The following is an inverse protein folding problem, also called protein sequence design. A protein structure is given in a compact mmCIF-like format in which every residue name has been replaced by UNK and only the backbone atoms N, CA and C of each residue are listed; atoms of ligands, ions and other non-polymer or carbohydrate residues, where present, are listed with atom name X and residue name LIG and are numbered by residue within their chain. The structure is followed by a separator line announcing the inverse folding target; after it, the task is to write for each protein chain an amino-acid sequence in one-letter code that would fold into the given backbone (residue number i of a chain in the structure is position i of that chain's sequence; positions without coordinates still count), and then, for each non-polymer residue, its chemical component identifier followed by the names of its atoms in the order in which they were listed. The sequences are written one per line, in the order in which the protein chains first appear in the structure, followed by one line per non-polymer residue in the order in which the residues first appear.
data_IF_889692448815
#
_entry.id   IF_889692448815
#
_cell.length_a   1.000
_cell.length_b   1.000
_cell.length_c   1.000
_cell.angle_alpha   90.00
_cell.angle_beta   90.00
_cell.angle_gamma   90.00
#
_symmetry.space_group_name_H-M   'P 1'
#
loop_
_entity.id
_entity.type
_entity.pdbx_description
1 polymer ?
#
# COMPACT_ATOMS: atom_id res chain seq x y z
N UNK A 1 23.82 15.24 1.42
CA UNK A 1 22.99 15.62 1.21
C UNK A 1 21.73 14.72 1.00
N UNK A 2 20.94 14.72 2.13
CA UNK A 2 20.05 14.28 2.31
C UNK A 2 18.26 14.35 1.44
N UNK A 3 18.49 13.85 0.50
CA UNK A 3 17.65 13.81 -0.81
C UNK A 3 16.20 14.16 -0.08
N UNK A 4 15.24 14.95 -1.09
CA UNK A 4 14.27 15.66 -0.26
C UNK A 4 12.71 14.77 0.02
N UNK A 5 13.46 13.60 -0.78
CA UNK A 5 11.84 12.39 -0.34
C UNK A 5 12.07 11.43 0.26
N UNK A 6 13.24 11.35 1.22
CA UNK A 6 13.91 10.82 2.64
C UNK A 6 12.92 11.60 4.15
N UNK A 7 13.06 12.89 3.35
CA UNK A 7 12.71 13.52 4.76
C UNK A 7 11.18 13.59 4.92
N UNK A 8 10.44 13.26 3.90
CA UNK A 8 8.86 13.63 3.13
C UNK A 8 8.30 11.69 3.68
N UNK A 9 9.34 10.93 3.86
CA UNK A 9 8.62 9.98 4.30
C UNK A 9 7.23 9.72 5.90
N UNK A 10 7.34 10.70 6.36
CA UNK A 10 6.57 10.84 7.88
C UNK A 10 5.81 11.99 7.18
N UNK A 11 4.61 11.77 7.39
CA UNK A 11 3.31 13.00 7.20
C UNK A 11 3.34 13.98 8.47
N UNK A 12 3.79 13.86 9.30
CA UNK A 12 4.21 15.02 10.26
C UNK A 12 5.18 15.49 9.87
N UNK A 13 6.51 15.78 8.92
CA UNK A 13 7.09 16.68 9.00
C UNK A 13 7.28 17.42 7.98
N UNK A 14 6.55 16.91 6.81
CA UNK A 14 5.86 17.52 5.90
C UNK A 14 4.30 18.04 5.90
N UNK A 15 3.73 18.22 6.70
CA UNK A 15 2.60 18.58 7.36
C UNK A 15 1.49 18.25 5.40
N UNK A 16 1.79 17.36 5.23
CA UNK A 16 0.87 16.64 4.09
C UNK A 16 0.00 15.82 4.71
N UNK A 17 -1.42 16.75 4.99
CA UNK A 17 -3.25 16.80 5.30
C UNK A 17 -3.32 14.95 4.67
N UNK A 18 -3.01 14.96 3.80
CA UNK A 18 -3.35 13.74 2.96
C UNK A 18 -3.00 12.45 3.33
N UNK A 19 -1.57 12.83 3.27
CA UNK A 19 -0.66 11.14 3.86
C UNK A 19 -1.13 11.00 5.38
N UNK A 20 -1.88 12.09 6.30
CA UNK A 20 -2.38 11.87 7.95
C UNK A 20 -3.53 11.47 7.65
N UNK A 21 -4.90 11.97 7.05
CA UNK A 21 -6.31 11.23 6.66
C UNK A 21 -6.10 9.66 6.45
N UNK A 22 -5.29 9.37 5.67
CA UNK A 22 -5.18 8.02 5.72
C UNK A 22 -4.61 7.35 6.16
N UNK A 23 -3.12 7.90 7.05
CA UNK A 23 -2.85 6.90 8.01
C UNK A 23 -3.86 7.63 9.29
N UNK A 24 -4.58 7.97 9.64
CA UNK A 24 -5.27 7.98 10.85
C UNK A 24 -6.31 7.39 10.74
N UNK A 25 -7.39 7.34 9.52
CA UNK A 25 -8.33 6.22 9.41
C UNK A 25 -7.94 4.48 9.31
N UNK A 26 -6.61 4.59 8.97
CA UNK A 26 -5.92 2.73 8.88
C UNK A 26 -5.78 2.74 10.37
N UNK A 27 -5.23 3.28 11.14
CA UNK A 27 -4.63 3.34 12.84
C UNK A 27 -6.12 3.42 13.48
N UNK A 28 -7.43 3.89 12.89
CA UNK A 28 -8.36 4.28 14.13
C UNK A 28 -9.01 2.90 14.21
N UNK A 29 -8.79 2.14 12.85
CA UNK A 29 -9.61 0.81 12.46
C UNK A 29 -8.85 -0.41 13.29
N UNK A 30 -7.42 0.06 12.65
CA UNK A 30 -6.47 -1.00 12.81
C UNK A 30 -6.13 -1.13 14.82
N UNK A 31 -5.88 0.45 15.36
CA UNK A 31 -5.75 -0.11 16.51
C UNK A 31 -6.37 -0.61 17.97
N UNK A 32 -8.00 -0.42 17.91
CA UNK A 32 -8.72 -1.24 18.71
C UNK A 32 -8.66 -2.60 18.51
N UNK A 33 -7.75 -3.31 17.47
CA UNK A 33 -7.75 -4.79 17.46
C UNK A 33 -6.39 -4.98 17.95
N UNK A 34 -5.60 -4.41 18.29
CA UNK A 34 -4.45 -4.22 19.27
C UNK A 34 -4.99 -4.48 21.16
N UNK A 35 -6.14 -4.40 20.97
CA UNK A 35 -6.50 -4.25 22.20
C UNK A 35 -7.05 -5.64 22.51
N UNK A 36 -7.91 -6.32 21.40
CA UNK A 36 -8.02 -7.55 21.31
C UNK A 36 -7.35 -8.44 20.99
N UNK A 37 -6.39 -8.54 20.85
CA UNK A 37 -5.28 -9.67 20.92
C UNK A 37 -5.86 -11.03 21.01
N UNK A 38 -6.33 -11.15 22.29
CA UNK A 38 -6.39 -12.74 22.47
C UNK A 38 -7.90 -13.34 21.89
N UNK A 39 -8.69 -12.46 21.20
CA UNK A 39 -9.71 -13.08 20.44
C UNK A 39 -8.68 -13.61 18.84
N UNK A 40 -9.63 -14.24 18.72
CA UNK A 40 -9.99 -14.65 17.37
C UNK A 40 -10.56 -13.96 16.18
N UNK A 41 -9.18 -13.27 15.70
CA UNK A 41 -9.27 -12.47 14.37
C UNK A 41 -9.42 -12.65 13.27
N UNK A 42 -10.71 -12.71 12.66
CA UNK A 42 -11.16 -13.57 11.33
C UNK A 42 -10.69 -12.52 9.95
N UNK A 43 -9.83 -12.94 9.41
CA UNK A 43 -9.84 -11.97 7.52
C UNK A 43 -10.70 -11.37 7.28
N UNK A 44 -11.82 -11.53 7.14
CA UNK A 44 -12.73 -10.75 6.80
C UNK A 44 -13.19 -8.90 7.80
N UNK A 45 -12.36 -9.32 8.52
CA UNK A 45 -12.74 -7.90 9.80
C UNK A 45 -11.43 -7.10 8.95
N UNK A 46 -10.60 -7.33 7.93
CA UNK A 46 -9.96 -6.31 6.76
C UNK A 46 -10.35 -5.72 5.98
N UNK A 47 -11.66 -5.67 5.68
CA UNK A 47 -11.85 -4.88 4.43
C UNK A 47 -12.38 -3.83 4.81
N UNK A 48 -12.78 -3.70 6.36
CA UNK A 48 -12.49 -2.08 6.72
C UNK A 48 -11.25 -1.12 6.34
N UNK A 49 -10.14 -2.05 6.25
CA UNK A 49 -9.53 -0.95 5.87
C UNK A 49 -8.56 -1.17 4.80
N UNK A 50 -9.27 -2.18 3.79
CA UNK A 50 -9.27 -1.73 2.60
C UNK A 50 -8.61 -0.65 1.85
N UNK A 51 -9.95 0.51 2.10
CA UNK A 51 -9.92 1.82 1.16
C UNK A 51 -9.14 2.84 1.53
N UNK A 52 -8.42 2.18 3.02
CA UNK A 52 -7.28 2.82 3.38
C UNK A 52 -5.94 2.88 2.53
N UNK A 53 -5.74 1.49 2.53
CA UNK A 53 -4.66 0.93 2.18
C UNK A 53 -4.68 0.96 0.41
N UNK A 54 -5.93 0.80 -0.11
CA UNK A 54 -5.74 1.47 -1.57
C UNK A 54 -5.56 2.90 -1.72
N UNK A 55 -5.72 3.52 -0.98
CA UNK A 55 -5.40 4.96 -0.67
C UNK A 55 -4.09 5.34 -0.82
N UNK A 56 -3.62 4.57 0.19
CA UNK A 56 -2.12 4.67 0.22
C UNK A 56 -1.36 4.22 -0.55
N UNK A 57 -1.78 3.24 -0.88
CA UNK A 57 -0.76 2.72 -2.41
C UNK A 57 -0.98 3.60 -3.91
N UNK A 58 -2.63 4.23 -4.26
CA UNK A 58 -2.49 5.00 -5.08
C UNK A 58 -1.69 6.34 -4.54
N UNK A 59 -1.70 6.65 -3.75
CA UNK A 59 -0.76 7.93 -3.35
C UNK A 59 0.49 8.15 -3.35
N UNK A 60 1.18 6.09 -2.91
CA UNK A 60 2.51 5.82 -3.06
C UNK A 60 2.53 6.46 -4.58
N UNK A 61 1.75 5.50 -5.91
CA UNK A 61 2.45 5.38 -7.05
C UNK A 61 2.09 7.04 -7.50
N UNK A 62 1.20 7.76 -6.96
CA UNK A 62 1.23 9.49 -7.59
C UNK A 62 2.33 9.65 -6.96
N UNK A 63 2.82 9.41 -5.99
CA UNK A 63 4.30 10.62 -5.64
C UNK A 63 5.59 9.68 -6.65
N UNK A 64 5.72 8.66 -6.77
CA UNK A 64 6.73 7.78 -7.42
C UNK A 64 6.85 8.39 -8.96
N UNK A 65 5.33 8.33 -9.49
CA UNK A 65 5.55 8.76 -10.87
C UNK A 65 5.63 10.14 -11.48
N UNK A 66 5.51 11.19 -9.70
CA UNK A 66 5.67 12.64 -9.92
C UNK A 66 4.49 13.21 -10.13
N UNK A 67 3.08 12.42 -10.30
CA UNK A 67 2.13 13.27 -10.63
C UNK A 67 1.52 14.41 -9.48
N UNK A 68 2.01 14.17 -8.46
CA UNK A 68 1.97 14.84 -7.36
C UNK A 68 2.98 15.45 -6.39
N UNK A 69 3.21 16.80 -6.32
CA UNK A 69 4.01 17.21 -5.58
C UNK A 69 3.69 17.29 -4.27
N UNK A 70 4.69 16.97 -3.26
CA UNK A 70 4.27 17.23 -1.64
C UNK A 70 4.38 18.54 -0.87
N UNK A 71 3.28 19.49 -0.93
CA UNK A 71 3.27 20.50 -0.27
C UNK A 71 3.97 21.11 0.33
N UNK A 72 4.56 22.20 0.17
CA UNK A 72 5.95 23.16 0.96
C UNK A 72 7.34 22.51 0.24
N UNK A 73 7.71 21.99 -0.47
CA UNK A 73 8.83 21.78 -1.36
C UNK A 73 8.84 22.29 -2.20
N UNK A 74 10.01 23.74 -2.21
CA UNK A 74 10.20 24.77 -3.21
C UNK A 74 10.35 23.81 -4.52
N UNK A 75 9.88 24.93 -5.59
CA UNK A 75 9.88 24.43 -6.97
C UNK A 75 10.78 24.29 -7.50
N UNK A 76 12.03 24.95 -6.47
CA UNK A 76 13.25 24.89 -7.16
C UNK A 76 14.07 23.60 -6.96
N UNK A 77 13.86 22.55 -6.04
CA UNK A 77 14.35 21.20 -6.05
C UNK A 77 13.68 20.13 -6.92
N UNK A 78 12.83 20.46 -8.19
CA UNK A 78 12.66 19.63 -8.79
C UNK A 78 13.42 18.57 -9.33
N UNK A 79 13.21 17.22 -8.86
CA UNK A 79 13.86 15.84 -9.13
C UNK A 79 14.59 15.97 -10.36
N UNK A 80 16.02 15.66 -10.96
CA UNK A 80 16.03 15.00 -12.07
C UNK A 80 15.63 14.35 -13.05
N UNK A 81 15.75 14.65 -14.14
CA UNK A 81 14.42 14.06 -15.28
C UNK A 81 14.77 12.73 -15.07
N UNK A 82 16.03 11.98 -14.35
CA UNK A 82 16.47 10.36 -14.93
C UNK A 82 15.90 9.80 -13.35
N UNK A 83 15.48 10.83 -12.12
CA UNK A 83 14.94 10.22 -11.34
C UNK A 83 13.25 10.19 -11.44
N UNK A 84 12.82 10.95 -12.21
CA UNK A 84 11.23 10.97 -12.68
C UNK A 84 10.92 9.59 -13.41
N UNK A 85 12.15 9.54 -14.13
CA UNK A 85 11.88 8.14 -15.18
C UNK A 85 11.82 7.09 -14.35
N UNK A 86 13.17 7.14 -13.26
CA UNK A 86 13.00 5.42 -12.30
C UNK A 86 11.78 5.58 -11.54
N UNK A 87 11.12 6.65 -11.10
CA UNK A 87 10.13 6.66 -10.07
C UNK A 87 8.89 6.07 -10.79
N UNK A 88 8.58 6.45 -12.18
CA UNK A 88 7.61 6.05 -13.26
C UNK A 88 7.86 4.53 -13.81
N UNK A 89 8.87 4.16 -13.63
CA UNK A 89 9.17 2.73 -13.77
C UNK A 89 9.17 1.60 -12.49
N UNK A 90 9.10 2.25 -11.47
CA UNK A 90 9.19 1.65 -9.91
C UNK A 90 7.28 1.31 -9.70
N UNK A 91 6.64 2.93 -10.19
CA UNK A 91 5.31 2.69 -10.12
C UNK A 91 5.12 1.51 -11.05
N UNK A 92 5.05 1.60 -12.18
CA UNK A 92 4.51 0.67 -13.49
C UNK A 92 4.79 -0.61 -12.92
N UNK A 93 5.89 -0.86 -12.54
CA UNK A 93 6.55 -2.40 -11.45
C UNK A 93 5.51 -2.68 -10.56
N UNK A 94 5.41 -1.95 -9.63
CA UNK A 94 4.20 -1.59 -8.61
C UNK A 94 3.14 -2.43 -9.22
N UNK A 95 2.29 -1.30 -10.01
CA UNK A 95 1.08 -1.98 -10.62
C UNK A 95 1.14 -3.40 -11.02
N UNK A 96 1.96 -3.73 -12.01
CA UNK A 96 2.16 -4.92 -12.30
C UNK A 96 1.68 -5.69 -11.52
N UNK A 97 2.98 -5.66 -10.36
CA UNK A 97 3.14 -6.49 -9.21
C UNK A 97 1.64 -7.09 -8.78
N UNK A 98 0.42 -5.55 -8.11
CA UNK A 98 -0.39 -5.88 -7.74
C UNK A 98 -1.59 -6.81 -8.22
N UNK A 99 -1.35 -6.41 -10.18
CA UNK A 99 -2.11 -6.99 -11.00
C UNK A 99 -2.03 -8.74 -10.99
N UNK A 100 -0.59 -8.75 -10.64
CA UNK A 100 -0.07 -10.03 -10.66
C UNK A 100 -0.75 -10.65 -10.02
N UNK A 101 -0.42 -10.39 -8.48
CA UNK A 101 -1.06 -11.19 -6.98
C UNK A 101 -2.46 -11.04 -7.04
N UNK A 102 -3.30 -9.69 -7.81
CA UNK A 102 -4.42 -10.11 -7.88
C UNK A 102 -5.62 -10.91 -8.88
N UNK A 103 -4.61 -11.33 -9.85
CA UNK A 103 -4.86 -12.67 -10.99
C UNK A 103 -4.43 -14.19 -10.18
N UNK A 104 -3.41 -14.08 -9.39
CA UNK A 104 -2.91 -15.18 -9.04
C UNK A 104 -3.93 -15.60 -8.12
N UNK A 105 -4.56 -14.70 -7.05
CA UNK A 105 -5.13 -15.16 -5.79
C UNK A 105 -6.82 -14.88 -6.48
N UNK A 106 -6.86 -14.45 -7.98
CA UNK A 106 -8.59 -14.57 -8.21
C UNK A 106 -9.25 -15.71 -7.80
N UNK A 107 -9.24 -16.95 -8.24
CA UNK A 107 -9.81 -18.05 -8.02
C UNK A 107 -10.33 -18.19 -6.87
N UNK A 108 -9.62 -17.83 -5.70
CA UNK A 108 -9.88 -18.60 -4.24
C UNK A 108 -10.46 -17.10 -3.80
N UNK A 109 -10.53 -16.12 -4.12
CA UNK A 109 -11.44 -14.86 -3.78
C UNK A 109 -12.41 -15.24 -4.63
N UNK A 110 -13.14 -15.81 -5.67
CA UNK A 110 -14.48 -15.97 -6.47
C UNK A 110 -14.89 -17.35 -5.82
N UNK A 111 -14.14 -17.81 -4.96
CA UNK A 111 -14.38 -19.54 -4.46
C UNK A 111 -14.66 -20.61 -5.30
N UNK A 112 -14.35 -20.36 -6.91
CA UNK A 112 -14.11 -21.45 -7.21
C UNK A 112 -13.98 -22.72 -7.23
N UNK A 113 -14.40 -23.75 -7.64
CA UNK A 113 -13.53 -25.20 -7.35
C UNK A 113 -12.22 -25.71 -7.94
N UNK A 114 -11.27 -25.47 -7.14
CA UNK A 114 -9.84 -25.46 -7.35
C UNK A 114 -9.36 -27.30 -6.63
N UNK A 115 -8.28 -27.61 -7.63
CA UNK A 115 -7.89 -28.53 -6.93
C UNK A 115 -6.85 -28.56 -5.88
N UNK A 116 -7.10 -29.37 -4.71
CA UNK A 116 -6.38 -29.68 -3.46
C UNK A 116 -4.85 -28.77 -4.01
N UNK A 117 -4.14 -29.19 -4.40
CA UNK A 117 -2.71 -29.09 -4.78
C UNK A 117 -2.53 -27.42 -5.14
N UNK A 118 -3.26 -27.46 -5.81
CA UNK A 118 -3.71 -25.71 -6.41
C UNK A 118 -4.03 -25.08 -5.50
N UNK A 119 -4.81 -25.02 -4.33
CA UNK A 119 -5.44 -24.78 -3.16
C UNK A 119 -3.89 -24.27 -2.38
N UNK A 120 -3.24 -25.52 -1.86
CA UNK A 120 -2.09 -25.36 -1.15
C UNK A 120 -0.66 -24.86 -1.84
N UNK A 121 -0.13 -24.59 -2.98
CA UNK A 121 0.49 -23.56 -3.40
C UNK A 121 -0.16 -22.45 -3.39
N UNK A 122 -1.42 -21.80 -2.55
CA UNK A 122 -1.74 -20.31 -2.70
C UNK A 122 -1.53 -19.71 -1.12
N UNK A 123 -1.62 -21.17 -0.38
CA UNK A 123 -1.11 -21.34 1.11
C UNK A 123 0.04 -21.34 1.29
N UNK A 124 0.62 -19.47 1.48
CA UNK A 124 2.25 -19.42 1.79
C UNK A 124 2.63 -19.40 2.77
N UNK A 125 1.75 -19.27 4.08
CA UNK A 125 1.90 -19.73 6.01
C UNK A 125 1.24 -20.39 6.16
N UNK A 126 1.63 -21.28 6.80
CA UNK A 126 1.51 -22.64 7.40
C UNK A 126 0.45 -21.94 8.44
N UNK A 127 0.34 -21.06 9.14
CA UNK A 127 -1.23 -20.28 9.81
C UNK A 127 -2.09 -20.12 8.76
N UNK A 128 -2.40 -20.52 7.89
CA UNK A 128 -3.25 -20.25 6.75
C UNK A 128 -4.20 -21.39 6.54
N UNK A 129 -3.57 -22.68 7.11
CA UNK A 129 -4.12 -24.06 7.23
C UNK A 129 -4.57 -24.41 8.61
#
# INVERSE_FOLDING_TARGET
QVTGVQTCALPIWCRNWRSGVILAGYLALYAPWLLYAHRTIFTFYTVAFVPFVALAVAWMISLLAGFVTVDGVPEAVLPPRHTVITGRIMAGVLIVAILGCALYFMPLWRADVVDYDFWRAHMWLPSWI
#
